data_IF_386825625672
#
_entry.id   IF_386825625672
#
_cell.length_a   1.000
_cell.length_b   1.000
_cell.length_c   1.000
_cell.angle_alpha   90.00
_cell.angle_beta   90.00
_cell.angle_gamma   90.00
#
_symmetry.space_group_name_H-M   'P 1'
#
loop_
_entity.id
_entity.type
_entity.pdbx_description
1 polymer ?
#
# COMPACT_ATOMS: atom_id res chain seq x y z
N UNK A 1 6.30 -14.19 -1.56
CA UNK A 1 6.16 -13.23 -1.42
C UNK A 1 5.22 -12.66 -2.05
N UNK A 2 4.36 -11.59 -0.56
CA UNK A 2 3.02 -11.35 -1.35
C UNK A 2 3.22 -10.01 -2.38
N UNK A 3 2.65 -8.85 -3.25
CA UNK A 3 3.19 -8.22 -3.86
C UNK A 3 1.82 -7.38 -4.03
N UNK A 4 2.03 -6.39 -3.44
CA UNK A 4 0.98 -5.56 -2.98
C UNK A 4 0.47 -4.19 -4.28
N UNK A 5 1.30 -4.23 -5.55
CA UNK A 5 1.47 -3.18 -6.12
C UNK A 5 0.01 -3.54 -6.77
N UNK A 6 -0.17 -4.49 -7.28
CA UNK A 6 -1.49 -4.76 -8.34
C UNK A 6 -2.77 -4.11 -7.66
N UNK A 7 -2.98 -4.66 -6.19
CA UNK A 7 -4.08 -4.60 -5.31
C UNK A 7 -4.15 -3.21 -4.77
N UNK A 8 -2.98 -2.60 -4.55
CA UNK A 8 -2.74 -0.98 -4.25
C UNK A 8 -3.60 0.03 -5.40
N UNK A 9 -2.84 -0.44 -6.72
CA UNK A 9 -3.30 0.40 -7.90
C UNK A 9 -4.47 0.22 -8.50
N UNK A 10 -5.61 -0.93 -7.81
CA UNK A 10 -6.56 -0.89 -8.08
C UNK A 10 -7.38 -0.14 -7.31
N UNK A 11 -6.80 -0.85 -5.73
CA UNK A 11 -7.59 -0.04 -5.06
C UNK A 11 -7.94 1.80 -4.85
N UNK A 12 -6.91 2.29 -5.43
CA UNK A 12 -6.70 4.05 -5.36
C UNK A 12 -7.35 4.32 -7.06
N UNK A 13 -7.82 3.31 -8.14
CA UNK A 13 -7.99 3.35 -9.00
C UNK A 13 -9.59 4.46 -9.34
N UNK A 14 -9.31 5.72 -9.62
CA UNK A 14 -10.46 6.43 -9.37
C UNK A 14 -10.19 7.55 -8.53
N UNK A 15 -8.77 7.76 -7.89
CA UNK A 15 -8.75 8.34 -6.67
C UNK A 15 -7.95 9.28 -7.32
N UNK A 16 -7.60 10.59 -7.40
CA UNK A 16 -7.43 11.38 -8.03
C UNK A 16 -7.02 12.66 -6.71
N UNK A 17 -7.36 12.55 -5.87
CA UNK A 17 -7.17 13.52 -4.64
C UNK A 17 -6.25 12.73 -3.69
N UNK A 18 -4.43 13.17 -4.00
CA UNK A 18 -3.87 12.44 -2.58
C UNK A 18 -4.09 12.45 -1.56
N UNK A 19 -4.96 13.09 -0.95
CA UNK A 19 -5.41 13.30 0.76
C UNK A 19 -6.61 11.84 0.31
N UNK A 20 -7.27 11.61 -0.22
CA UNK A 20 -7.80 10.51 -0.14
C UNK A 20 -7.04 9.25 -0.60
N UNK A 21 -6.06 8.74 -1.42
CA UNK A 21 -5.30 7.83 -1.64
C UNK A 21 -4.30 7.55 -0.15
N UNK A 22 -3.89 8.86 0.40
CA UNK A 22 -3.20 8.51 1.80
C UNK A 22 -3.58 7.96 3.06
N UNK A 23 -5.41 8.28 3.00
CA UNK A 23 -6.16 7.75 4.01
C UNK A 23 -6.83 6.28 3.64
N UNK A 24 -6.66 5.61 2.67
CA UNK A 24 -6.86 4.69 1.65
C UNK A 24 -5.88 3.85 2.45
N UNK A 25 -4.34 4.37 1.80
CA UNK A 25 -3.13 3.57 1.99
C UNK A 25 -3.26 3.22 3.59
N UNK A 26 -3.20 4.56 4.77
CA UNK A 26 -2.73 4.10 6.55
C UNK A 26 -4.02 2.74 6.58
N UNK A 27 -5.39 3.52 6.38
CA UNK A 27 -6.52 2.33 6.21
C UNK A 27 -5.60 0.43 5.56
N UNK A 28 -5.71 0.46 4.39
CA UNK A 28 -4.57 -0.49 4.35
C UNK A 28 -3.89 -1.44 4.79
N UNK A 29 -2.20 -0.43 5.38
CA UNK A 29 -1.70 -1.18 5.85
C UNK A 29 -2.07 -1.27 7.24
N UNK A 30 -2.56 -0.57 8.20
CA UNK A 30 -3.34 -0.80 9.57
C UNK A 30 -4.22 -2.13 9.68
N UNK A 31 -5.15 -2.01 8.09
CA UNK A 31 -5.41 -3.52 8.51
C UNK A 31 -4.65 -4.58 7.54
N UNK A 32 -3.59 -4.88 6.95
CA UNK A 32 -2.69 -5.65 6.73
C UNK A 32 -2.37 -6.33 7.97
N UNK A 33 -1.43 -5.38 9.14
CA UNK A 33 -0.59 -5.26 10.27
C UNK A 33 -1.69 -5.79 11.30
N UNK A 34 -2.43 -5.33 11.63
CA UNK A 34 -3.82 -6.10 12.55
C UNK A 34 -3.77 -7.55 12.03
N UNK A 35 -4.12 -8.01 10.56
CA UNK A 35 -4.33 -9.34 10.23
C UNK A 35 -2.56 -9.98 10.53
N UNK A 36 -2.05 -9.84 9.86
CA UNK A 36 -0.33 -10.05 10.47
C UNK A 36 -0.02 -10.91 11.91
N UNK A 37 -0.47 -9.40 12.40
CA UNK A 37 -0.77 -10.00 13.90
C UNK A 37 -1.54 -10.96 14.80
N UNK A 38 -2.77 -10.92 13.95
CA UNK A 38 -3.30 -12.02 14.67
C UNK A 38 -3.55 -13.67 13.87
N UNK A 39 -1.92 -13.66 13.73
CA UNK A 39 -2.32 -14.95 12.53
C UNK A 39 -1.49 -15.95 14.15
N UNK A 40 -1.98 -17.61 13.80
CA UNK A 40 -1.57 -17.99 14.61
C UNK A 40 -0.30 -19.79 14.06
N UNK A 41 0.51 -19.79 14.13
CA UNK A 41 1.07 -19.37 14.91
C UNK A 41 1.39 -17.94 14.70
N UNK A 42 2.15 -17.03 15.59
CA UNK A 42 2.61 -15.94 15.13
C UNK A 42 3.79 -15.78 14.77
N UNK A 43 3.59 -14.45 13.06
CA UNK A 43 4.93 -14.23 12.63
C UNK A 43 5.83 -13.38 13.52
N UNK A 44 7.04 -13.61 13.12
CA UNK A 44 8.01 -12.70 14.02
C UNK A 44 7.69 -11.61 13.60
N UNK A 45 8.62 -10.47 14.18
CA UNK A 45 8.69 -9.02 14.52
C UNK A 45 9.32 -8.43 12.50
N UNK A 46 10.65 -9.57 12.40
CA UNK A 46 10.97 -9.50 11.63
C UNK A 46 10.42 -9.32 10.05
N UNK A 47 9.54 -10.73 10.09
CA UNK A 47 8.50 -10.51 8.87
C UNK A 47 7.56 -9.88 8.89
N UNK A 48 7.02 -9.61 9.53
CA UNK A 48 5.94 -8.05 9.92
C UNK A 48 6.38 -7.47 9.55
N UNK A 49 7.70 -6.84 9.79
CA UNK A 49 8.43 -5.60 9.27
C UNK A 49 8.80 -5.73 7.79
N UNK A 50 8.83 -6.70 7.17
CA UNK A 50 9.42 -7.05 6.15
C UNK A 50 8.03 -6.56 5.31
N UNK A 51 6.83 -6.97 5.70
CA UNK A 51 5.82 -6.55 5.03
C UNK A 51 5.51 -5.76 4.79
N UNK A 52 5.19 -4.51 5.66
CA UNK A 52 4.82 -2.88 6.02
C UNK A 52 5.92 -2.42 4.66
N UNK A 53 7.13 -3.28 4.53
CA UNK A 53 8.07 -2.60 3.88
C UNK A 53 7.64 -2.27 2.42
N UNK A 54 7.27 -3.65 2.40
CA UNK A 54 7.03 -4.26 0.70
C UNK A 54 5.28 -3.47 0.49
N UNK A 55 4.52 -3.36 1.48
CA UNK A 55 3.59 -2.71 1.36
C UNK A 55 3.78 -0.58 0.90
N UNK A 56 4.20 -0.37 1.54
CA UNK A 56 5.26 1.19 1.65
C UNK A 56 5.76 1.20 0.05
N UNK A 57 6.80 0.37 -0.12
CA UNK A 57 7.35 0.33 -1.35
C UNK A 57 6.43 0.16 -2.69
N UNK A 58 4.80 -0.43 -2.66
CA UNK A 58 3.76 -0.47 -3.53
C UNK A 58 3.22 1.05 -3.65
N UNK A 59 3.46 1.54 -2.37
CA UNK A 59 2.43 2.60 -2.46
C UNK A 59 4.02 4.08 -3.29
N UNK A 60 4.76 3.78 -2.83
CA UNK A 60 5.72 4.93 -3.43
C UNK A 60 5.71 4.64 -4.78
N UNK A 61 5.42 3.52 -5.92
CA UNK A 61 5.17 2.63 -6.72
C UNK A 61 4.53 3.58 -7.65
N UNK A 62 3.17 3.25 -6.75
CA UNK A 62 1.50 3.84 -7.07
C UNK A 62 1.44 5.41 -7.33
N UNK A 63 2.18 6.19 -6.29
CA UNK A 63 2.35 7.81 -6.30
C UNK A 63 3.15 8.57 -7.27
N UNK A 64 4.29 7.20 -7.81
CA UNK A 64 5.05 8.02 -8.89
C UNK A 64 4.69 7.73 -9.43
N UNK A 65 3.79 6.71 -10.05
CA UNK A 65 2.71 6.86 -11.75
C UNK A 65 1.73 7.71 -11.53
N UNK A 66 0.65 7.90 -10.81
CA UNK A 66 0.27 9.11 -10.27
C UNK A 66 0.34 10.31 -10.67
N UNK A 67 2.02 10.93 -10.22
CA UNK A 67 2.63 11.83 -10.46
C UNK A 67 3.14 11.74 -11.93
N UNK A 68 3.48 11.22 -12.38
CA UNK A 68 3.97 11.49 -14.11
C UNK A 68 2.25 11.30 -14.73
N UNK A 69 1.73 10.44 -14.60
CA UNK A 69 0.23 10.77 -14.81
C UNK A 69 -0.26 12.17 -15.36
N UNK A 70 0.08 12.82 -14.36
CA UNK A 70 -0.47 13.82 -13.97
C UNK A 70 0.00 14.71 -14.73
N UNK A 71 1.50 14.71 -14.61
CA UNK A 71 2.42 15.30 -15.62
C UNK A 71 2.38 15.21 -17.23
N UNK A 72 1.93 13.64 -17.52
CA UNK A 72 1.19 13.83 -19.05
C UNK A 72 -0.01 14.31 -19.40
N UNK A 73 -0.65 14.93 -18.37
CA UNK A 73 -1.88 15.59 -18.34
C UNK A 73 -1.94 16.86 -18.82
N UNK A 74 -0.95 17.54 -18.83
CA UNK A 74 -0.51 18.95 -18.87
C UNK A 74 0.46 18.74 -20.48
#
# INVERSE_FOLDING_TARGET
MADYYPLIAKAVMGLYNGQDRRRLYEHGLNALLAELRALRPPLSDAVIAKERLAFEEAIRKVEAEEARRANESN
#
